data_IF_083774301737
#
_entry.id   IF_083774301737
#
_cell.length_a   1.000
_cell.length_b   1.000
_cell.length_c   1.000
_cell.angle_alpha   90.00
_cell.angle_beta   90.00
_cell.angle_gamma   90.00
#
_symmetry.space_group_name_H-M   'P 1'
#
loop_
_entity.id
_entity.type
_entity.pdbx_description
1 polymer ?
#
# COMPACT_ATOMS: atom_id res chain seq x y z
N UNK A 1 -4.28 35.36 -18.43
CA UNK A 1 -3.19 34.72 -16.72
C UNK A 1 -3.72 33.28 -16.51
N UNK A 2 -2.83 32.52 -17.05
CA UNK A 2 -2.93 31.39 -17.22
C UNK A 2 -2.66 30.71 -15.44
N UNK A 3 -3.56 30.44 -14.83
CA UNK A 3 -3.59 30.31 -13.34
C UNK A 3 -2.95 28.66 -12.81
N UNK A 4 -1.71 29.22 -13.17
CA UNK A 4 -1.05 27.85 -12.70
C UNK A 4 -1.61 26.99 -11.61
N UNK A 5 -1.62 25.60 -11.94
CA UNK A 5 -2.07 25.03 -10.85
C UNK A 5 -1.48 24.40 -9.31
N UNK A 6 -2.04 24.71 -8.09
CA UNK A 6 -1.14 24.59 -6.97
C UNK A 6 0.15 23.23 -7.09
N UNK A 7 1.40 23.66 -6.82
CA UNK A 7 2.41 22.50 -6.74
C UNK A 7 1.92 21.18 -6.74
N UNK A 8 1.57 21.24 -5.37
CA UNK A 8 0.22 19.86 -5.30
C UNK A 8 -0.54 18.92 -6.33
N UNK A 9 -0.90 19.72 -7.01
CA UNK A 9 -1.93 19.27 -7.90
C UNK A 9 -1.32 19.04 -9.40
N UNK A 10 0.36 19.22 -9.07
CA UNK A 10 1.48 18.95 -11.08
C UNK A 10 0.94 16.99 -10.34
N UNK A 11 1.23 16.51 -12.02
CA UNK A 11 1.19 15.13 -12.22
C UNK A 11 2.40 15.11 -11.92
N UNK A 12 2.94 13.81 -11.70
CA UNK A 12 4.39 13.33 -12.22
C UNK A 12 4.80 13.05 -13.41
N UNK A 13 5.93 13.43 -13.76
CA UNK A 13 5.94 12.89 -15.47
C UNK A 13 5.98 11.46 -15.73
N UNK A 14 6.04 10.57 -15.03
CA UNK A 14 5.82 9.21 -14.33
C UNK A 14 4.55 8.64 -15.05
N UNK A 15 3.45 9.59 -14.48
CA UNK A 15 1.99 9.25 -14.93
C UNK A 15 1.12 10.07 -15.95
N UNK A 16 1.84 10.98 -16.65
CA UNK A 16 1.94 11.58 -17.72
C UNK A 16 2.43 10.38 -19.20
N UNK A 17 3.50 10.01 -18.19
CA UNK A 17 4.19 9.20 -19.66
C UNK A 17 2.79 7.23 -19.53
N UNK A 18 2.70 7.04 -18.23
CA UNK A 18 1.65 5.77 -17.61
C UNK A 18 0.61 6.12 -18.90
N UNK A 19 -0.29 6.89 -18.04
CA UNK A 19 -1.68 7.77 -18.31
C UNK A 19 -1.65 7.52 -20.66
N UNK A 20 -0.64 8.20 -20.82
CA UNK A 20 -0.55 7.89 -22.37
C UNK A 20 -0.38 6.80 -23.08
N UNK A 21 0.20 5.54 -22.12
CA UNK A 21 0.41 4.29 -23.14
C UNK A 21 -1.09 3.54 -23.22
N UNK A 22 -1.18 2.21 -24.09
CA UNK A 22 -2.25 1.61 -24.07
C UNK A 22 -2.18 0.22 -22.60
N UNK A 23 -1.39 -0.12 -22.09
CA UNK A 23 -1.03 -0.99 -20.70
C UNK A 23 -1.52 -2.48 -21.42
N UNK A 24 -1.69 -2.96 -22.84
CA UNK A 24 -2.76 -4.32 -23.13
C UNK A 24 -1.15 -4.95 -23.21
N UNK A 25 -1.00 -6.22 -22.44
CA UNK A 25 -0.30 -7.14 -22.70
C UNK A 25 -0.96 -7.96 -23.86
N UNK A 26 0.66 -8.10 -25.11
CA UNK A 26 0.46 -8.36 -26.31
C UNK A 26 0.35 -10.25 -26.18
N UNK A 27 -0.13 -10.98 -26.45
CA UNK A 27 -0.07 -12.78 -26.47
C UNK A 27 0.92 -13.18 -27.62
N UNK A 28 1.31 -13.51 -27.47
CA UNK A 28 1.81 -14.73 -28.99
C UNK A 28 0.69 -15.70 -29.20
N UNK A 29 0.75 -15.79 -30.22
CA UNK A 29 -0.32 -17.03 -31.28
C UNK A 29 -0.33 -18.58 -30.35
N UNK A 30 -1.02 -18.93 -29.86
CA UNK A 30 -1.10 -20.16 -29.16
C UNK A 30 -1.33 -21.25 -30.53
N UNK A 31 -0.19 -22.20 -30.52
CA UNK A 31 -0.07 -23.80 -31.06
C UNK A 31 -1.07 -24.33 -31.46
N UNK A 32 -2.16 -24.34 -30.62
CA UNK A 32 -3.35 -25.74 -30.33
C UNK A 32 -4.18 -25.32 -30.13
N UNK A 33 -4.37 -23.74 -29.93
CA UNK A 33 -5.84 -23.46 -29.56
C UNK A 33 -5.98 -22.12 -30.68
N UNK A 34 -5.09 -21.78 -31.34
CA UNK A 34 -4.98 -20.55 -32.91
C UNK A 34 -5.30 -21.28 -33.64
N UNK A 35 -6.69 -20.82 -34.57
CA UNK A 35 -6.90 -21.99 -35.89
C UNK A 35 -7.12 -20.57 -36.97
N UNK A 36 -6.01 -19.93 -36.79
CA UNK A 36 -6.50 -18.76 -37.86
C UNK A 36 -5.26 -18.28 -39.03
N UNK A 37 -5.18 -17.82 -39.55
CA UNK A 37 -3.84 -16.96 -40.11
C UNK A 37 -3.12 -16.30 -39.16
N UNK A 38 -1.90 -15.77 -39.97
CA UNK A 38 -0.40 -15.28 -39.05
C UNK A 38 -1.31 -13.68 -38.54
N UNK A 39 -1.97 -13.13 -39.60
CA UNK A 39 -2.76 -11.48 -39.52
C UNK A 39 -4.06 -11.54 -39.17
N UNK A 40 -4.53 -12.48 -38.82
CA UNK A 40 -5.73 -13.28 -38.03
C UNK A 40 -5.32 -13.31 -36.40
N UNK A 41 -6.67 -12.61 -35.60
CA UNK A 41 -6.19 -12.61 -34.04
C UNK A 41 -7.51 -13.59 -33.44
N UNK A 42 -7.78 -14.19 -33.02
CA UNK A 42 -8.37 -15.00 -32.01
C UNK A 42 -8.59 -14.50 -30.51
N UNK A 43 -9.97 -15.38 -30.15
CA UNK A 43 -9.95 -14.62 -28.44
C UNK A 43 -8.09 -15.25 -27.25
N UNK A 44 -7.79 -16.27 -27.90
CA UNK A 44 -6.74 -16.79 -27.12
C UNK A 44 -5.62 -16.26 -27.64
N UNK A 45 -5.41 -15.18 -28.69
CA UNK A 45 -4.23 -14.41 -28.88
C UNK A 45 -4.59 -12.75 -29.19
N UNK A 46 -5.44 -12.30 -28.70
CA UNK A 46 -5.65 -10.79 -28.67
C UNK A 46 -5.15 -10.24 -27.08
N UNK A 47 -4.63 -9.42 -27.31
CA UNK A 47 -4.04 -8.66 -26.16
C UNK A 47 -5.14 -8.78 -24.60
N UNK A 48 -4.82 -8.16 -23.90
CA UNK A 48 -5.48 -8.31 -22.95
C UNK A 48 -5.48 -7.51 -22.00
N UNK A 49 -6.17 -7.09 -21.32
CA UNK A 49 -6.12 -5.62 -20.32
C UNK A 49 -4.94 -5.91 -19.18
N UNK A 50 -4.64 -4.58 -18.67
CA UNK A 50 -3.54 -4.70 -18.06
C UNK A 50 -3.37 -4.74 -16.14
N UNK A 51 -5.24 -5.48 -15.97
CA UNK A 51 -6.16 -5.63 -14.85
C UNK A 51 -6.83 -7.25 -14.84
N UNK A 52 -5.95 -8.14 -15.89
CA UNK A 52 -6.55 -9.63 -16.24
C UNK A 52 -6.18 -10.18 -14.76
N UNK A 53 -6.55 -10.81 -14.18
CA UNK A 53 -6.63 -11.39 -13.09
C UNK A 53 -5.79 -12.50 -13.09
N UNK A 54 -6.16 -13.77 -14.37
CA UNK A 54 -5.29 -14.60 -14.33
C UNK A 54 -3.65 -14.35 -14.92
N UNK A 55 -3.55 -13.60 -15.69
CA UNK A 55 -2.09 -12.83 -15.92
C UNK A 55 -1.56 -12.72 -14.89
N UNK A 56 -2.19 -11.59 -14.24
CA UNK A 56 -1.32 -11.33 -12.82
C UNK A 56 -1.32 -12.49 -11.94
N UNK A 57 -2.21 -13.53 -11.67
CA UNK A 57 -1.26 -14.51 -11.30
C UNK A 57 -0.72 -15.57 -11.06
N UNK A 58 -0.56 -15.51 -12.80
CA UNK A 58 0.22 -16.16 -13.58
C UNK A 58 1.60 -15.89 -13.43
N UNK A 59 1.73 -14.75 -13.40
CA UNK A 59 3.56 -13.93 -13.06
C UNK A 59 3.60 -13.35 -11.62
N UNK A 60 2.87 -14.26 -10.42
CA UNK A 60 2.94 -14.14 -9.51
C UNK A 60 2.59 -12.62 -9.17
N UNK A 61 2.06 -12.06 -9.75
CA UNK A 61 1.65 -10.15 -9.28
C UNK A 61 0.63 -10.26 -8.71
N UNK A 62 1.29 -10.02 -7.35
CA UNK A 62 0.10 -10.02 -5.98
C UNK A 62 -0.95 -8.64 -5.94
N UNK A 63 -0.67 -8.02 -6.64
CA UNK A 63 -1.97 -6.44 -6.56
C UNK A 63 -1.36 -5.49 -7.94
N UNK A 64 -2.18 -5.21 -8.70
CA UNK A 64 -2.59 -4.59 -10.05
C UNK A 64 -1.41 -3.17 -9.69
N UNK A 65 -1.14 -2.57 -10.51
CA UNK A 65 -0.96 -1.22 -10.73
C UNK A 65 -1.88 -0.18 -10.45
N UNK A 66 -1.65 0.71 -9.54
CA UNK A 66 -2.35 1.79 -9.75
C UNK A 66 -2.63 2.17 -11.38
N UNK A 67 -2.48 2.44 -12.06
CA UNK A 67 -3.02 2.72 -13.63
C UNK A 67 -3.35 1.40 -14.07
N UNK A 68 -3.24 0.33 -13.90
CA UNK A 68 -3.99 -0.53 -14.21
C UNK A 68 -5.36 -0.79 -13.38
N UNK A 69 -5.59 0.13 -12.23
CA UNK A 69 -6.78 0.00 -11.72
C UNK A 69 -7.84 1.07 -12.01
N UNK A 70 -6.83 2.50 -12.41
CA UNK A 70 -7.95 3.48 -13.13
C UNK A 70 -8.54 3.45 -14.45
N UNK A 71 -7.75 2.11 -15.17
CA UNK A 71 -8.83 2.11 -16.78
C UNK A 71 -9.35 0.36 -16.05
N UNK A 72 -9.34 0.52 -15.64
CA UNK A 72 -10.61 -0.88 -14.94
C UNK A 72 -11.34 -0.41 -14.50
N UNK A 73 -11.37 0.93 -13.72
CA UNK A 73 -12.48 1.90 -13.34
C UNK A 73 -13.10 2.84 -14.67
N UNK A 74 -12.07 2.53 -15.66
CA UNK A 74 -12.74 3.94 -17.16
C UNK A 74 -13.50 3.04 -18.18
N UNK A 75 -13.15 1.53 -18.07
CA UNK A 75 -13.35 0.65 -19.24
C UNK A 75 -14.30 0.38 -19.59
N UNK A 76 -15.39 0.81 -18.46
CA UNK A 76 -16.86 0.22 -18.80
C UNK A 76 -17.51 1.46 -19.76
N UNK A 77 -16.70 3.02 -19.98
CA UNK A 77 -17.10 4.16 -20.39
C UNK A 77 -17.06 4.51 -21.69
N UNK A 78 -18.10 4.25 -22.71
CA UNK A 78 -17.14 4.46 -24.18
C UNK A 78 -16.81 5.91 -23.96
N UNK A 79 -16.47 6.64 -25.10
CA UNK A 79 -15.67 7.49 -25.37
C UNK A 79 -16.13 9.01 -25.14
N UNK A 80 -17.79 8.87 -25.15
CA UNK A 80 -18.73 9.75 -24.85
C UNK A 80 -19.51 9.96 -23.81
N UNK A 81 -19.32 9.22 -22.44
CA UNK A 81 -19.78 9.15 -21.05
C UNK A 81 -17.98 9.43 -20.38
N UNK A 82 -17.63 10.23 -20.63
CA UNK A 82 -16.68 10.77 -19.51
C UNK A 82 -17.41 10.44 -18.02
N UNK A 83 -17.05 9.33 -17.42
CA UNK A 83 -17.25 9.53 -16.01
C UNK A 83 -16.65 10.50 -15.24
N UNK A 84 -17.34 11.56 -14.29
CA UNK A 84 -16.76 12.47 -14.03
C UNK A 84 -16.17 11.94 -12.48
N UNK A 85 -15.25 12.44 -11.98
CA UNK A 85 -14.06 11.63 -11.03
C UNK A 85 -14.16 9.88 -10.70
N UNK A 86 -13.68 9.11 -11.74
CA UNK A 86 -13.66 7.53 -11.58
C UNK A 86 -12.63 7.44 -10.41
N UNK A 87 -12.00 8.28 -9.76
CA UNK A 87 -11.13 8.39 -8.12
C UNK A 87 -12.23 9.09 -7.14
N UNK A 88 -11.91 8.95 -6.38
CA UNK A 88 -12.82 9.45 -4.96
C UNK A 88 -11.78 8.94 -4.02
N UNK A 89 -11.50 9.90 -3.38
CA UNK A 89 -10.38 9.95 -1.72
C UNK A 89 -11.32 9.68 -0.63
N UNK A 90 -11.14 8.46 -0.31
CA UNK A 90 -12.11 7.98 1.07
C UNK A 90 -11.98 9.05 1.97
N UNK A 91 -13.10 9.19 2.13
CA UNK A 91 -13.19 10.67 3.16
C UNK A 91 -13.87 10.07 5.03
N UNK A 92 -13.02 10.11 5.85
CA UNK A 92 -13.40 9.70 7.31
C UNK A 92 -13.65 11.37 8.08
N UNK A 93 -13.75 12.39 7.23
CA UNK A 93 -13.82 13.39 8.16
C UNK A 93 -15.24 13.76 7.97
N UNK A 94 -16.15 14.93 8.78
CA UNK A 94 -17.35 15.54 8.37
C UNK A 94 -16.84 16.33 7.83
N UNK A 95 -17.68 17.18 6.97
CA UNK A 95 -17.89 18.50 6.35
C UNK A 95 -18.53 19.63 7.44
N UNK A 96 -17.84 20.54 7.54
CA UNK A 96 -17.64 21.50 8.49
C UNK A 96 -18.49 22.73 7.82
N UNK A 97 -18.46 22.62 6.13
CA UNK A 97 -18.61 23.98 5.61
C UNK A 97 -20.20 23.25 4.70
N UNK A 98 -20.33 22.70 5.45
CA UNK A 98 -22.65 22.33 5.13
C UNK A 98 -22.99 23.19 5.37
N UNK A 99 -23.72 23.89 4.19
CA UNK A 99 -24.87 24.86 4.13
C UNK A 99 -26.30 24.60 4.75
N UNK A 100 -26.70 23.39 4.51
CA UNK A 100 -27.90 23.03 4.92
C UNK A 100 -28.36 22.20 6.67
N UNK A 101 -27.14 22.28 7.35
CA UNK A 101 -27.62 22.98 9.14
C UNK A 101 -26.53 23.50 9.92
N UNK A 102 -26.77 23.83 11.03
CA UNK A 102 -25.74 24.95 11.82
C UNK A 102 -24.85 24.12 11.84
N UNK A 103 -23.39 25.17 12.06
CA UNK A 103 -22.28 24.51 12.44
C UNK A 103 -22.25 23.52 13.04
N UNK A 104 -21.07 22.43 12.76
CA UNK A 104 -20.83 21.15 13.61
C UNK A 104 -20.47 21.86 14.58
N UNK A 105 -20.45 21.10 16.46
CA UNK A 105 -21.63 19.78 16.61
C UNK A 105 -23.24 20.03 16.46
N UNK A 106 -23.12 21.33 16.71
CA UNK A 106 -24.65 21.79 16.70
C UNK A 106 -25.93 21.20 15.79
N UNK A 107 -25.29 20.50 14.62
CA UNK A 107 -26.25 19.95 13.44
C UNK A 107 -25.20 19.41 12.73
N UNK A 108 -25.70 18.31 12.25
CA UNK A 108 -25.29 17.10 11.46
C UNK A 108 -26.34 16.19 10.12
N UNK A 109 -26.06 16.65 8.64
CA UNK A 109 -26.96 15.93 8.08
C UNK A 109 -25.99 14.37 7.23
N UNK A 110 -26.85 13.80 6.69
CA UNK A 110 -26.36 12.51 5.88
C UNK A 110 -25.78 13.08 4.59
N UNK A 111 -25.81 14.42 4.02
CA UNK A 111 -24.50 14.57 3.05
C UNK A 111 -23.05 14.84 3.64
N UNK A 112 -22.95 15.67 5.05
CA UNK A 112 -21.76 15.83 5.52
C UNK A 112 -20.93 14.94 6.31
N UNK A 113 -21.52 13.98 7.11
CA UNK A 113 -21.26 13.13 7.08
C UNK A 113 -20.52 11.80 6.77
N UNK A 114 -19.00 11.53 7.01
CA UNK A 114 -19.01 10.52 5.84
C UNK A 114 -19.44 9.32 5.63
N UNK A 115 -19.40 8.82 4.90
CA UNK A 115 -19.94 7.64 4.54
C UNK A 115 -19.32 6.25 5.47
N UNK A 116 -20.14 5.30 5.92
CA UNK A 116 -19.85 4.12 6.57
C UNK A 116 -18.48 3.33 5.82
N UNK A 117 -17.63 3.20 6.64
CA UNK A 117 -16.60 2.42 5.53
C UNK A 117 -16.18 1.09 5.89
N UNK A 118 -15.92 0.27 5.15
CA UNK A 118 -15.82 -1.26 4.95
C UNK A 118 -14.77 -1.92 5.06
N UNK A 119 -14.00 -1.97 5.46
CA UNK A 119 -12.39 -2.14 5.46
C UNK A 119 -12.14 -3.47 4.68
N UNK A 120 -11.73 -3.14 3.25
CA UNK A 120 -11.54 -4.87 2.67
C UNK A 120 -9.69 -4.34 1.67
N UNK A 121 -9.18 -5.76 1.37
CA UNK A 121 -8.20 -5.57 1.36
C UNK A 121 -8.30 -4.75 -0.49
N UNK A 122 -7.11 -3.53 -0.36
CA UNK A 122 -6.60 -3.25 -1.47
C UNK A 122 -6.20 -4.14 -2.57
N UNK A 123 -6.61 -4.18 -3.44
CA UNK A 123 -6.51 -5.06 -4.51
C UNK A 123 -5.05 -4.23 -5.46
N UNK A 124 -5.21 -3.01 -5.72
CA UNK A 124 -4.04 -2.35 -6.00
C UNK A 124 -2.93 -1.90 -5.68
N UNK A 125 -1.96 -1.29 -5.80
CA UNK A 125 -0.74 -0.43 -5.02
C UNK A 125 -0.27 0.61 -6.16
N UNK A 126 0.35 2.23 -5.59
CA UNK A 126 0.68 2.79 -5.94
C UNK A 126 2.34 3.15 -7.08
N UNK A 127 3.20 2.11 -6.06
CA UNK A 127 4.73 1.92 -6.34
C UNK A 127 4.63 0.57 -5.92
N UNK A 128 5.10 -0.52 -7.32
CA UNK A 128 4.85 -2.01 -7.76
C UNK A 128 6.40 -2.09 -7.06
N UNK A 129 7.71 -1.46 -7.02
CA UNK A 129 9.06 -1.67 -6.98
C UNK A 129 9.84 -0.93 -6.52
N UNK A 130 10.87 -1.46 -5.66
CA UNK A 130 11.72 0.03 -4.99
C UNK A 130 12.99 -0.80 -5.53
N UNK A 131 13.36 0.33 -6.23
CA UNK A 131 15.32 -0.44 -6.70
C UNK A 131 16.31 0.87 -6.04
N UNK A 132 17.29 0.31 -5.73
CA UNK A 132 18.42 1.35 -4.77
C UNK A 132 19.65 1.17 -5.98
N UNK A 133 19.91 2.46 -6.34
CA UNK A 133 20.63 2.53 -7.65
C UNK A 133 22.16 2.05 -7.02
N UNK A 134 22.43 1.75 -6.19
CA UNK A 134 23.92 1.74 -5.12
C UNK A 134 23.51 0.52 -4.43
N UNK A 135 24.33 -0.53 -3.59
CA UNK A 135 23.66 -1.34 -2.92
C UNK A 135 24.80 -1.16 -1.33
N UNK A 136 25.57 -0.20 -1.82
CA UNK A 136 26.33 0.94 -0.83
C UNK A 136 25.91 1.93 0.09
N UNK A 137 24.34 1.90 -0.16
CA UNK A 137 23.26 3.31 0.08
C UNK A 137 22.74 2.49 0.74
N UNK A 138 22.49 1.08 1.12
CA UNK A 138 21.74 0.71 2.19
C UNK A 138 22.59 -0.28 3.42
N UNK A 139 23.71 -0.61 2.93
CA UNK A 139 25.31 -1.30 3.90
C UNK A 139 25.28 0.12 4.58
N UNK A 140 25.21 1.03 4.01
CA UNK A 140 25.99 2.31 4.90
C UNK A 140 24.50 2.80 6.26
N UNK A 141 23.70 2.66 5.85
CA UNK A 141 22.77 2.84 6.48
C UNK A 141 22.73 1.83 7.51
N UNK A 142 23.06 0.46 7.41
CA UNK A 142 22.87 -0.91 8.29
C UNK A 142 24.15 -0.74 8.78
N UNK A 143 25.49 -0.03 8.89
CA UNK A 143 26.39 0.06 9.31
C UNK A 143 26.33 0.64 10.72
N UNK A 144 24.90 1.67 10.92
CA UNK A 144 24.86 2.19 11.68
C UNK A 144 24.20 1.15 13.09
N UNK A 145 23.37 -0.05 12.26
CA UNK A 145 22.86 -0.81 13.37
C UNK A 145 23.82 -2.08 13.58
N UNK A 146 24.81 -1.72 12.78
CA UNK A 146 25.78 -2.96 13.32
C UNK A 146 26.96 -2.50 13.83
N UNK A 147 27.16 -1.40 14.11
CA UNK A 147 28.16 -0.29 14.79
C UNK A 147 27.73 -0.21 16.12
N UNK A 148 26.12 0.13 16.70
CA UNK A 148 25.69 0.42 17.95
C UNK A 148 24.78 -0.33 18.44
N UNK A 149 24.02 -1.30 17.70
CA UNK A 149 22.71 -2.05 17.96
C UNK A 149 21.49 -1.37 18.13
N UNK A 150 21.46 0.17 17.84
CA UNK A 150 20.45 0.74 17.81
C UNK A 150 19.41 0.68 16.33
N UNK A 151 18.26 0.94 16.29
CA UNK A 151 17.65 1.03 15.48
C UNK A 151 17.67 2.69 14.78
N UNK A 152 17.55 2.45 13.22
CA UNK A 152 17.82 3.43 12.54
C UNK A 152 16.14 3.86 11.75
N UNK A 153 15.84 5.10 11.36
CA UNK A 153 14.68 5.88 10.17
C UNK A 153 15.53 6.45 9.28
N UNK A 154 15.38 6.98 8.26
CA UNK A 154 15.73 7.59 6.95
C UNK A 154 14.93 8.03 6.18
N UNK A 155 15.00 8.93 4.88
CA UNK A 155 14.21 8.94 4.39
C UNK A 155 14.74 8.94 3.02
N UNK A 156 13.94 7.82 1.89
CA UNK A 156 13.87 7.55 0.87
C UNK A 156 14.26 9.07 -0.23
N UNK A 157 15.57 9.30 -0.66
CA UNK A 157 15.63 10.57 -1.82
C UNK A 157 15.67 9.52 -3.14
N UNK A 158 14.79 9.96 -4.07
CA UNK A 158 15.01 9.22 -5.78
C UNK A 158 13.79 9.95 -6.60
N UNK A 159 13.72 8.88 -7.37
CA UNK A 159 12.50 9.56 -8.73
C UNK A 159 11.21 8.02 -9.05
N UNK A 160 10.09 8.37 -9.16
CA UNK A 160 9.27 7.44 -9.93
C UNK A 160 9.50 7.04 -11.49
N UNK A 161 9.87 6.12 -12.03
CA UNK A 161 10.50 5.77 -13.00
C UNK A 161 8.96 4.34 -13.63
N UNK A 162 8.83 4.40 -14.76
CA UNK A 162 7.58 3.15 -15.48
C UNK A 162 9.03 1.49 -15.14
N UNK A 163 7.79 0.89 -14.55
CA UNK A 163 8.31 -0.39 -14.57
C UNK A 163 7.63 -1.20 -15.80
N UNK A 164 8.72 -2.24 -16.03
CA UNK A 164 8.15 -3.16 -17.17
C UNK A 164 7.07 -4.60 -16.61
N UNK A 165 7.74 -4.79 -15.63
CA UNK A 165 7.12 -6.06 -14.84
C UNK A 165 5.92 -6.18 -14.41
N UNK A 166 5.54 -5.35 -14.42
CA UNK A 166 4.19 -4.85 -13.96
C UNK A 166 3.48 -4.18 -14.86
N UNK A 167 2.27 -4.63 -15.75
CA UNK A 167 1.69 -3.84 -16.61
C UNK A 167 1.23 -2.38 -16.02
N UNK A 168 1.59 -1.31 -16.64
CA UNK A 168 1.57 0.37 -16.53
C UNK A 168 2.04 0.63 -14.88
N UNK A 169 3.48 -0.33 -14.26
CA UNK A 169 3.79 -0.33 -12.80
C UNK A 169 4.80 0.90 -13.03
N UNK A 170 5.00 1.03 -11.58
CA UNK A 170 5.83 2.33 -11.67
C UNK A 170 6.88 1.49 -10.26
N UNK A 171 7.82 1.97 -10.67
CA UNK A 171 9.17 2.04 -9.40
C UNK A 171 9.74 3.28 -9.08
N UNK A 172 9.98 3.17 -8.10
CA UNK A 172 10.92 3.93 -7.17
C UNK A 172 12.21 3.69 -7.50
N UNK A 173 12.77 4.37 -8.34
CA UNK A 173 14.38 4.62 -7.58
C UNK A 173 15.20 5.26 -6.86
N UNK A 174 16.13 4.93 -5.53
CA UNK A 174 16.45 5.48 -4.47
C UNK A 174 17.79 5.13 -5.12
N UNK A 175 18.30 7.28 -4.83
CA UNK A 175 19.70 7.08 -5.37
C UNK A 175 20.30 7.83 -3.94
N UNK A 176 19.91 7.80 -2.89
CA UNK A 176 20.19 8.38 -1.43
C UNK A 176 19.20 8.01 -0.33
N UNK A 177 19.74 7.80 0.61
CA UNK A 177 18.97 7.93 2.24
C UNK A 177 19.08 9.36 2.65
N UNK A 178 17.99 9.66 3.51
CA UNK A 178 18.20 11.03 4.17
C UNK A 178 18.24 10.60 5.51
N UNK A 179 19.15 10.44 6.53
CA UNK A 179 18.68 10.46 7.69
C UNK A 179 18.88 11.76 8.68
N UNK A 180 17.23 11.92 8.85
CA UNK A 180 17.27 13.33 9.65
C UNK A 180 17.60 13.00 11.06
N UNK A 181 17.76 14.19 11.94
CA UNK A 181 17.89 14.09 13.53
C UNK A 181 17.19 13.34 14.05
N UNK A 182 17.50 12.05 15.13
CA UNK A 182 16.75 11.59 15.62
C UNK A 182 17.64 10.25 17.05
N UNK A 183 16.64 10.59 17.78
CA UNK A 183 17.36 9.63 19.07
C UNK A 183 16.78 8.08 18.77
N UNK A 184 18.50 7.52 18.93
CA UNK A 184 17.67 5.78 18.46
C UNK A 184 18.18 5.25 19.94
N UNK A 185 17.22 4.10 19.97
CA UNK A 185 17.32 2.71 20.71
C UNK A 185 16.93 1.42 20.45
N UNK A 186 17.40 0.87 20.85
CA UNK A 186 17.11 -0.79 20.94
C UNK A 186 15.72 -1.00 20.34
N UNK A 187 14.89 -0.80 20.85
CA UNK A 187 13.29 -1.10 20.73
C UNK A 187 12.24 0.13 19.83
N UNK A 188 13.05 1.32 19.22
CA UNK A 188 12.58 2.23 18.88
C UNK A 188 13.42 3.33 18.22
N UNK A 189 12.65 4.46 17.19
CA UNK A 189 13.81 5.54 17.08
C UNK A 189 12.61 6.75 16.88
N UNK A 190 12.93 8.24 17.68
CA UNK A 190 12.50 9.10 17.69
C UNK A 190 12.59 10.50 16.71
N UNK A 191 11.92 10.81 15.97
CA UNK A 191 12.30 11.78 14.95
C UNK A 191 11.88 12.84 15.88
N UNK A 192 13.46 13.94 15.81
CA UNK A 192 13.63 15.09 16.41
C UNK A 192 13.31 15.94 15.29
N UNK A 193 13.22 17.57 15.26
CA UNK A 193 13.04 18.65 14.39
C UNK A 193 14.08 18.96 13.78
N UNK A 194 14.48 19.00 12.32
CA UNK A 194 15.57 19.15 11.45
C UNK A 194 15.55 20.82 10.76
N UNK A 195 16.59 21.14 11.37
CA UNK A 195 16.68 22.52 10.59
C UNK A 195 17.35 22.43 9.70
N UNK A 196 17.64 21.51 9.19
CA UNK A 196 17.92 21.27 7.41
C UNK A 196 16.86 20.92 6.55
N UNK A 197 15.95 20.28 6.99
CA UNK A 197 14.42 19.99 5.87
C UNK A 197 14.45 20.53 4.86
N UNK A 198 14.63 21.95 4.62
CA UNK A 198 14.26 23.03 3.88
C UNK A 198 15.68 22.72 2.83
N UNK A 199 16.69 23.17 3.41
CA UNK A 199 17.60 22.65 2.28
C UNK A 199 17.90 21.19 1.71
N UNK A 200 17.59 20.51 2.51
CA UNK A 200 17.29 18.75 1.52
C UNK A 200 16.47 19.15 0.81
N UNK A 201 14.83 19.60 0.76
CA UNK A 201 14.04 19.68 -0.29
C UNK A 201 14.69 20.86 -1.68
N UNK A 202 14.78 21.61 -1.47
CA UNK A 202 16.12 22.90 -1.93
C UNK A 202 17.07 21.55 -3.07
N UNK A 203 17.92 21.38 -2.50
CA UNK A 203 18.75 20.37 -3.01
C UNK A 203 18.26 19.18 -3.64
N UNK A 204 16.85 18.73 -3.28
CA UNK A 204 16.01 17.23 -4.30
C UNK A 204 15.65 18.03 -5.62
N UNK A 205 15.16 19.08 -5.62
CA UNK A 205 14.52 20.19 -6.39
C UNK A 205 15.48 20.35 -7.47
N UNK A 206 17.03 20.96 -7.37
CA UNK A 206 17.61 21.17 -7.98
C UNK A 206 18.49 19.46 -8.69
N UNK A 207 18.14 18.57 -8.24
CA UNK A 207 18.63 17.39 -8.82
C UNK A 207 17.76 16.65 -9.60
N UNK A 208 16.33 17.21 -9.24
CA UNK A 208 15.35 16.15 -9.73
C UNK A 208 14.50 15.49 -9.07
N UNK A 209 15.08 15.24 -7.89
CA UNK A 209 14.76 14.38 -6.88
C UNK A 209 13.92 14.39 -5.61
N UNK A 210 12.94 13.50 -5.08
CA UNK A 210 12.17 13.88 -4.21
C UNK A 210 12.02 12.95 -3.26
N UNK A 211 11.58 12.87 -2.19
CA UNK A 211 11.53 11.81 -1.25
C UNK A 211 10.01 11.15 -1.92
N UNK A 212 10.60 9.71 -2.11
CA UNK A 212 9.68 8.65 -2.78
C UNK A 212 9.32 7.66 -1.55
N UNK A 213 9.42 8.08 -0.35
CA UNK A 213 9.72 6.75 0.52
C UNK A 213 10.38 7.08 1.95
N UNK A 214 10.20 6.41 3.07
CA UNK A 214 10.90 5.73 4.20
C UNK A 214 11.21 4.42 4.78
N UNK A 215 12.41 4.22 5.23
CA UNK A 215 12.99 3.13 5.49
C UNK A 215 13.21 3.61 7.19
N UNK A 216 13.14 1.88 7.72
CA UNK A 216 13.29 2.05 8.84
C UNK A 216 14.23 0.48 9.24
N UNK A 217 14.18 0.55 10.58
CA UNK A 217 15.61 -0.58 10.81
C UNK A 217 14.54 -1.70 12.28
N UNK A 218 14.26 -2.72 12.18
CA UNK A 218 13.64 -3.67 12.99
C UNK A 218 14.69 -4.72 12.87
N UNK A 219 15.98 -4.88 13.59
CA UNK A 219 16.46 -5.68 13.58
C UNK A 219 17.04 -6.24 14.78
N UNK A 220 16.90 -7.56 14.82
CA UNK A 220 17.66 -8.07 15.99
C UNK A 220 19.13 -9.51 15.87
N UNK A 221 19.89 -9.67 16.61
CA UNK A 221 20.05 -10.64 16.51
C UNK A 221 19.50 -11.86 16.94
N UNK A 222 19.43 -13.14 16.31
CA UNK A 222 18.64 -14.76 16.51
C UNK A 222 20.30 -14.82 16.86
N UNK A 223 21.08 -15.14 15.87
CA UNK A 223 22.50 -15.96 16.41
C UNK A 223 23.60 -15.16 15.85
N UNK A 224 25.20 -14.07 16.63
CA UNK A 224 25.75 -13.53 15.86
C UNK A 224 26.77 -14.85 14.75
N UNK A 225 26.39 -16.07 14.69
CA UNK A 225 27.34 -16.65 13.90
C UNK A 225 26.90 -16.92 12.92
N UNK A 226 25.41 -16.73 12.39
CA UNK A 226 24.46 -16.67 11.48
C UNK A 226 24.82 -15.61 9.98
N UNK A 227 24.60 -14.37 11.19
CA UNK A 227 24.55 -12.95 10.51
C UNK A 227 23.55 -12.69 9.25
N UNK A 228 22.51 -12.89 9.46
CA UNK A 228 20.96 -12.84 9.05
C UNK A 228 20.10 -11.69 9.35
N UNK A 229 20.11 -11.20 8.15
CA UNK A 229 18.72 -10.18 8.95
C UNK A 229 17.22 -10.10 8.14
N UNK A 230 16.74 -9.67 8.79
CA UNK A 230 15.49 -10.20 8.40
C UNK A 230 14.94 -8.73 8.03
N UNK A 231 14.29 -8.39 6.80
CA UNK A 231 13.74 -7.19 6.16
C UNK A 231 11.97 -7.70 5.95
N UNK A 232 11.25 -6.99 6.53
CA UNK A 232 9.88 -6.74 5.98
C UNK A 232 9.63 -5.46 5.20
N UNK A 233 8.68 -5.54 4.04
CA UNK A 233 8.30 -4.19 3.81
C UNK A 233 6.32 -4.23 3.37
N UNK A 234 6.40 -2.96 4.26
CA UNK A 234 4.85 -2.94 4.17
C UNK A 234 4.61 -1.38 3.81
N UNK A 235 3.22 -1.60 3.14
CA UNK A 235 1.99 -0.44 2.47
C UNK A 235 1.48 -0.30 3.29
N UNK A 236 0.94 0.88 3.50
CA UNK A 236 -0.74 1.53 4.36
C UNK A 236 -1.40 1.34 3.50
N UNK A 237 -2.52 0.73 3.21
CA UNK A 237 -4.00 0.91 2.64
C UNK A 237 -4.17 2.74 2.41
N UNK A 238 -5.03 3.07 1.04
CA UNK A 238 -6.07 4.35 1.32
C UNK A 238 -6.48 4.45 2.07
N UNK A 239 -7.23 3.29 2.63
CA UNK A 239 -7.87 2.92 3.49
C UNK A 239 -7.56 3.50 5.38
N UNK A 240 -6.26 2.97 5.66
CA UNK A 240 -5.99 2.95 6.92
C UNK A 240 -5.32 4.57 6.66
N UNK A 241 -4.49 5.24 5.52
CA UNK A 241 -4.15 6.39 5.66
C UNK A 241 -5.66 7.16 6.20
N UNK A 242 -6.60 7.22 5.26
CA UNK A 242 -8.26 8.10 5.37
C UNK A 242 -7.85 7.78 6.93
N UNK A 243 -8.12 6.54 7.69
CA UNK A 243 -8.52 6.45 9.41
C UNK A 243 -7.30 7.42 10.28
N UNK A 244 -6.19 7.53 9.82
CA UNK A 244 -5.56 7.30 10.59
C UNK A 244 -5.52 9.50 10.48
N UNK A 245 -5.20 9.97 9.07
CA UNK A 245 -5.72 11.52 8.93
C UNK A 245 -6.90 11.91 9.61
N UNK A 246 -8.01 11.03 9.77
CA UNK A 246 -9.14 11.69 10.80
C UNK A 246 -9.12 11.30 12.20
N UNK A 247 -7.53 10.50 12.54
CA UNK A 247 -7.33 10.62 13.80
C UNK A 247 -7.84 9.30 14.60
N UNK A 248 -8.58 8.48 13.97
CA UNK A 248 -9.59 7.17 14.40
C UNK A 248 -9.20 6.10 14.71
N UNK A 249 -7.64 5.86 14.57
CA UNK A 249 -6.60 4.63 14.68
C UNK A 249 -5.90 5.06 15.95
N UNK A 250 -6.20 4.20 16.92
CA UNK A 250 -5.13 4.40 17.86
C UNK A 250 -4.47 3.06 18.19
N UNK A 251 -3.25 3.19 18.17
CA UNK A 251 -2.59 2.05 19.17
C UNK A 251 -2.84 1.33 20.09
N UNK A 252 -2.50 -0.25 20.45
CA UNK A 252 -2.34 -1.40 21.29
C UNK A 252 -1.36 -1.30 22.08
N UNK A 253 -1.31 -2.02 23.07
CA UNK A 253 -0.16 -2.63 23.90
C UNK A 253 0.02 -4.65 22.70
N UNK A 254 -0.70 -4.75 22.17
CA UNK A 254 -0.83 -5.71 21.25
C UNK A 254 -0.38 -5.43 19.62
N UNK A 255 0.84 -5.33 18.91
CA UNK A 255 1.62 -4.67 18.02
C UNK A 255 0.51 -5.20 16.42
N UNK A 256 -0.15 -6.40 16.60
CA UNK A 256 -0.64 -6.81 15.87
C UNK A 256 -2.47 -6.25 16.00
N UNK A 257 -2.79 -5.57 16.70
CA UNK A 257 -3.84 -5.15 16.58
C UNK A 257 -4.17 -3.54 16.76
N UNK A 258 -4.70 -2.73 16.39
CA UNK A 258 -5.30 -1.00 16.68
C UNK A 258 -6.79 -1.06 17.07
N UNK A 259 -7.05 -0.15 17.99
CA UNK A 259 -8.50 -0.07 18.51
C UNK A 259 -8.88 1.18 17.99
N UNK A 260 -10.07 1.49 17.95
CA UNK A 260 -10.88 2.61 17.27
C UNK A 260 -11.50 3.75 18.10
N UNK A 261 -10.85 4.98 18.00
CA UNK A 261 -11.46 6.22 18.91
C UNK A 261 -12.87 6.01 19.14
N UNK A 262 -13.02 6.18 20.59
CA UNK A 262 -14.33 6.55 21.18
C UNK A 262 -14.86 7.59 21.35
N UNK A 263 -13.48 8.19 21.89
CA UNK A 263 -14.01 10.06 22.47
C UNK A 263 -13.35 10.56 21.27
N UNK A 264 -13.46 12.13 20.83
CA UNK A 264 -13.32 13.10 19.91
C UNK A 264 -11.72 13.66 20.64
N UNK A 265 -11.13 14.11 20.16
CA UNK A 265 -10.17 14.93 20.27
C UNK A 265 -10.36 16.46 20.47
N UNK A 266 -10.95 17.21 19.49
CA UNK A 266 -11.82 18.23 19.27
C UNK A 266 -13.28 18.25 19.09
N UNK A 267 -13.72 19.24 19.91
CA UNK A 267 -15.31 19.25 19.50
C UNK A 267 -15.85 19.44 17.88
N UNK A 268 -14.56 19.50 17.05
CA UNK A 268 -15.08 19.04 15.84
C UNK A 268 -14.60 18.05 14.84
N UNK A 269 -14.53 17.20 16.00
CA UNK A 269 -13.49 15.28 15.26
C UNK A 269 -15.08 14.57 15.39
N UNK A 270 -15.63 14.33 14.04
CA UNK A 270 -16.15 13.25 13.76
C UNK A 270 -16.19 12.09 13.69
N UNK A 271 -16.45 11.08 15.07
CA UNK A 271 -16.20 9.63 15.01
C UNK A 271 -17.65 9.12 14.51
N UNK A 272 -16.97 8.30 13.39
CA UNK A 272 -18.08 7.66 12.41
C UNK A 272 -18.38 5.96 13.35
N UNK A 273 -19.23 5.82 13.73
CA UNK A 273 -20.04 4.89 13.83
C UNK A 273 -18.84 3.42 13.16
N UNK A 274 -17.99 2.90 13.48
CA UNK A 274 -17.88 1.40 12.97
C UNK A 274 -18.19 0.41 13.29
N UNK A 275 -19.19 -0.48 12.81
CA UNK A 275 -20.11 -0.91 13.02
C UNK A 275 -19.74 -2.34 14.01
N UNK A 276 -19.01 -2.10 14.38
CA UNK A 276 -18.41 -3.14 15.69
C UNK A 276 -18.49 -2.41 16.97
N UNK A 277 -18.45 -1.31 17.17
CA UNK A 277 -18.24 -0.92 18.45
C UNK A 277 -19.48 -1.00 19.05
N UNK A 278 -20.47 -1.55 19.09
CA UNK A 278 -21.46 -1.62 19.77
C UNK A 278 -21.58 -3.03 20.20
N UNK A 279 -21.08 -3.79 19.17
CA UNK A 279 -20.68 -5.71 19.43
C UNK A 279 -19.76 -5.91 20.15
N UNK A 280 -18.30 -5.11 20.13
CA UNK A 280 -17.49 -4.67 21.04
C UNK A 280 -17.92 -4.16 22.29
N UNK A 281 -18.76 -3.63 22.87
CA UNK A 281 -19.52 -3.23 23.68
C UNK A 281 -20.00 -4.26 24.31
N UNK A 282 -20.81 -5.12 23.62
CA UNK A 282 -21.17 -5.79 24.21
C UNK A 282 -20.71 -7.33 24.69
N UNK A 283 -19.59 -7.66 24.50
CA UNK A 283 -18.52 -8.76 24.59
C UNK A 283 -17.65 -8.22 25.59
N UNK A 284 -17.09 -7.10 25.96
CA UNK A 284 -16.80 -6.87 27.03
C UNK A 284 -17.57 -6.57 27.80
N UNK A 285 -18.56 -6.28 28.12
CA UNK A 285 -19.63 -6.29 29.12
C UNK A 285 -20.22 -7.67 29.31
N UNK A 286 -20.03 -8.56 28.57
CA UNK A 286 -20.96 -9.76 28.45
C UNK A 286 -22.27 -9.87 27.91
N UNK A 287 -22.51 -8.91 27.70
CA UNK A 287 -24.30 -8.28 27.25
C UNK A 287 -24.61 -9.59 25.58
N UNK A 288 -25.20 -10.60 25.99
CA UNK A 288 -25.50 -11.61 25.31
C UNK A 288 -26.45 -11.26 24.62
N UNK A 289 -27.42 -10.16 24.66
CA UNK A 289 -28.71 -9.98 24.03
C UNK A 289 -28.26 -8.61 23.31
N UNK A 290 -27.50 -8.05 23.89
CA UNK A 290 -26.82 -7.01 23.19
C UNK A 290 -26.04 -7.41 21.65
N UNK A 291 -25.41 -8.43 21.68
CA UNK A 291 -24.57 -8.76 21.05
C UNK A 291 -25.92 -9.57 19.59
N UNK A 292 -26.42 -10.45 20.08
CA UNK A 292 -27.43 -10.99 19.53
C UNK A 292 -27.98 -10.22 18.28
N UNK A 293 -29.05 -8.92 19.20
CA UNK A 293 -29.87 -7.79 18.49
C UNK A 293 -28.31 -7.72 17.20
N UNK A 294 -26.94 -6.89 17.54
CA UNK A 294 -26.53 -6.02 17.22
C UNK A 294 -26.08 -7.27 15.80
N UNK A 295 -25.94 -8.63 15.49
CA UNK A 295 -26.01 -9.73 15.13
C UNK A 295 -26.95 -9.85 14.11
N UNK A 296 -28.30 -9.30 13.99
CA UNK A 296 -29.37 -10.11 13.32
C UNK A 296 -29.32 -8.32 12.48
N UNK A 297 -29.32 -6.85 13.03
CA UNK A 297 -29.41 -5.91 12.02
C UNK A 297 -28.05 -5.83 11.15
N UNK A 298 -26.92 -6.37 11.46
CA UNK A 298 -26.00 -6.24 10.44
C UNK A 298 -25.80 -7.01 9.53
N UNK A 299 -26.20 -6.60 8.24
CA UNK A 299 -26.33 -6.71 6.99
C UNK A 299 -25.31 -8.19 6.27
N UNK A 300 -23.94 -7.59 7.04
CA UNK A 300 -23.02 -8.54 6.36
C UNK A 300 -21.91 -9.26 7.85
N UNK A 301 -23.36 -9.60 8.78
CA UNK A 301 -22.77 -10.60 10.12
C UNK A 301 -22.53 -12.28 9.49
N UNK A 302 -23.54 -12.46 8.44
CA UNK A 302 -23.58 -13.94 7.74
C UNK A 302 -22.34 -13.86 6.56
N UNK A 303 -21.68 -13.02 6.31
CA UNK A 303 -20.43 -13.15 5.51
C UNK A 303 -19.18 -13.10 6.39
N UNK A 304 -19.36 -12.84 7.62
CA UNK A 304 -18.02 -12.81 8.65
C UNK A 304 -18.53 -13.77 9.04
N UNK A 305 -19.57 -14.74 9.43
CA UNK A 305 -19.38 -15.75 9.71
C UNK A 305 -18.79 -17.34 8.40
N UNK A 306 -19.54 -16.58 7.60
CA UNK A 306 -18.79 -17.53 6.24
C UNK A 306 -17.43 -17.50 6.37
N UNK A 307 -16.65 -16.46 6.47
CA UNK A 307 -15.19 -16.29 6.24
C UNK A 307 -14.52 -16.84 7.76
N UNK A 308 -14.71 -16.67 8.98
CA UNK A 308 -14.40 -17.21 9.68
C UNK A 308 -14.99 -19.23 9.92
N UNK A 309 -15.89 -19.55 9.42
CA UNK A 309 -15.40 -21.09 8.66
C UNK A 309 -14.65 -21.66 7.71
N UNK A 310 -14.70 -20.52 6.96
CA UNK A 310 -13.74 -20.98 6.05
C UNK A 310 -11.81 -20.33 6.41
N UNK A 311 -11.51 -20.29 7.30
CA UNK A 311 -9.91 -19.89 7.90
C UNK A 311 -10.22 -21.28 8.81
N UNK A 312 -11.31 -22.31 9.04
CA UNK A 312 -11.22 -23.20 9.73
C UNK A 312 -10.83 -24.54 9.07
N UNK A 313 -10.57 -24.86 8.19
CA UNK A 313 -9.75 -25.60 7.08
C UNK A 313 -8.23 -24.97 7.14
N UNK A 314 -7.51 -26.07 8.11
CA UNK A 314 -6.12 -26.01 7.81
C UNK A 314 -5.22 -26.22 6.39
N UNK A 315 -5.17 -25.77 5.69
CA UNK A 315 -4.42 -26.11 4.64
C UNK A 315 -3.28 -27.29 5.43
N UNK A 316 -2.55 -28.30 5.57
CA UNK A 316 -0.96 -28.57 5.48
C UNK A 316 -0.51 -28.10 4.52
N UNK A 317 0.39 -27.27 4.70
CA UNK A 317 1.20 -26.36 4.06
C UNK A 317 2.32 -27.64 3.60
N UNK A 318 2.32 -28.18 2.39
CA UNK A 318 3.87 -28.79 1.88
C UNK A 318 4.74 -28.27 2.50
N UNK A 319 6.04 -28.86 3.32
CA UNK A 319 7.19 -28.25 3.52
C UNK A 319 8.03 -27.78 1.93
N UNK A 320 7.72 -26.35 1.27
CA UNK A 320 8.81 -26.18 0.49
C UNK A 320 10.01 -25.72 0.95
N UNK A 321 10.93 -26.39 -0.61
CA UNK A 321 12.70 -26.51 0.41
C UNK A 321 12.46 -25.07 0.12
N UNK A 322 13.74 -24.12 0.60
CA UNK A 322 13.84 -22.71 0.67
C UNK A 322 15.44 -22.70 0.51
N UNK A 323 16.25 -21.55 -0.18
CA UNK A 323 17.82 -21.23 -0.47
C UNK A 323 17.47 -20.11 0.53
N UNK A 324 19.10 -20.05 0.85
CA UNK A 324 19.19 -18.47 0.92
C UNK A 324 19.98 -17.65 -0.01
N UNK A 325 19.82 -16.19 -0.45
CA UNK A 325 21.05 -15.64 -1.16
C UNK A 325 21.86 -15.36 -0.79
N UNK A 326 22.63 -16.08 -1.39
CA UNK A 326 24.50 -15.64 -1.26
C UNK A 326 24.82 -13.90 -0.63
N UNK A 327 23.95 -13.27 -1.85
CA UNK A 327 24.40 -11.95 -2.03
C UNK A 327 23.76 -11.22 -0.54
N UNK A 328 22.01 -11.04 -0.68
CA UNK A 328 21.64 -10.11 0.43
C UNK A 328 21.35 -11.29 1.31
N UNK A 329 21.28 -12.81 1.44
CA UNK A 329 21.33 -13.30 2.49
C UNK A 329 19.49 -13.55 3.16
N UNK A 330 19.08 -13.64 1.94
CA UNK A 330 17.48 -13.84 1.63
C UNK A 330 16.81 -14.59 1.66
N UNK A 331 15.89 -15.76 2.28
CA UNK A 331 15.44 -16.98 1.77
C UNK A 331 14.67 -16.69 1.16
N UNK A 332 14.62 -17.58 0.27
CA UNK A 332 13.75 -17.58 -0.93
C UNK A 332 13.43 -19.14 -1.10
N UNK A 333 11.68 -18.73 -1.77
CA UNK A 333 11.22 -20.62 -1.78
C UNK A 333 11.95 -20.79 -3.42
N UNK A 334 12.14 -22.02 -3.46
CA UNK A 334 13.05 -22.80 -4.69
C UNK A 334 12.51 -22.68 -5.91
N UNK A 335 11.18 -22.14 -5.99
CA UNK A 335 10.64 -22.03 -7.25
C UNK A 335 11.11 -20.41 -8.24
N UNK A 336 12.16 -20.23 -7.48
CA UNK A 336 12.03 -19.07 -8.31
C UNK A 336 13.98 -18.80 -8.32
N UNK A 337 14.54 -18.84 -10.05
CA UNK A 337 16.22 -19.04 -10.09
C UNK A 337 16.70 -17.52 -9.33
N UNK A 338 15.54 -16.67 -9.51
CA UNK A 338 16.39 -15.24 -8.72
C UNK A 338 15.99 -14.93 -7.53
N UNK A 339 16.56 -13.97 -6.70
CA UNK A 339 16.51 -13.55 -4.88
C UNK A 339 15.44 -12.64 -5.52
N UNK A 340 14.47 -12.98 -4.48
CA UNK A 340 13.31 -11.82 -4.42
C UNK A 340 13.32 -10.85 -3.72
N UNK A 341 14.72 -10.43 -3.42
CA UNK A 341 15.05 -9.35 -2.89
C UNK A 341 15.71 -8.51 -3.69
N UNK A 342 16.60 -8.96 -4.32
CA UNK A 342 17.87 -8.43 -5.21
C UNK A 342 17.79 -8.84 -6.75
N UNK A 343 16.89 -9.62 -6.93
CA UNK A 343 17.10 -9.80 -8.60
C UNK A 343 18.46 -10.88 -8.97
N UNK A 344 19.23 -11.30 -8.17
CA UNK A 344 20.15 -12.11 -8.59
C UNK A 344 20.13 -13.75 -8.85
N UNK A 345 20.91 -14.03 -9.83
CA UNK A 345 20.30 -15.85 -9.46
C UNK A 345 20.93 -16.36 -8.14
N UNK A 346 20.18 -18.29 -8.10
CA UNK A 346 20.90 -18.66 -7.10
C UNK A 346 22.27 -19.14 -7.00
N UNK A 347 22.58 -18.89 -8.06
CA UNK A 347 24.46 -19.29 -8.43
C UNK A 347 25.13 -18.51 -8.95
N UNK A 348 25.66 -17.47 -7.87
CA UNK A 348 27.09 -16.92 -7.85
C UNK A 348 27.46 -16.98 -6.68
#
# INVERSE_FOLDING_TARGET
MVLEAKEKEKLDDVDLILAAEDGQIKRSRDPKMCHHNARQKCAHCLPIDPYDEDYLKSKDIKHMSFHAHVRKLTSGHGKGSQLKRPLENIRCTIDLNCPAHKPYPKGVCTKCKPPVMTLNRQKYRHVDNIFFENQDIVNDFLNFWRTTGNQRIGYLIGKYQPFSDVPLGIKATVAAIYEPPQNCSPDGVELLEDPHEDAVDQLCNWLGLKRVGWIFTDLWSADRVKGTVHCTRHKVSNQCTALVEAQLLCPTNHPELAYIREKPLTESQYLTDVQFTVLCTAVCTQDREAAIEWARETVNWQQLVALCHEQGRSHESTVASTWSCKHCTFENTEQRPDCSMCGLPAGN
#
